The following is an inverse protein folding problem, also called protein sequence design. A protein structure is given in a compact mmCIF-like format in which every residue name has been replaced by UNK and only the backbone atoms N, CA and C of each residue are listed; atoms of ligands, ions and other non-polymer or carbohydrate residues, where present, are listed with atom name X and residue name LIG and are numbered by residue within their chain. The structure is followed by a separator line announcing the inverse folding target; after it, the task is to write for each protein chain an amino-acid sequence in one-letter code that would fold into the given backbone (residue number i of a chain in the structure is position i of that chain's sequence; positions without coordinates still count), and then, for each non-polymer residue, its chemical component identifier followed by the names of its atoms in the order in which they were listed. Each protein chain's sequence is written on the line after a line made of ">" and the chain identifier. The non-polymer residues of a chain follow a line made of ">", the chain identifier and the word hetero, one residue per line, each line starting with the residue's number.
data_IF_757359745814
#
_entry.id   IF_757359745814
#
_cell.length_a   1.000
_cell.length_b   1.000
_cell.length_c   1.000
_cell.angle_alpha   90.00
_cell.angle_beta   90.00
_cell.angle_gamma   90.00
#
_symmetry.space_group_name_H-M   'P 1'
#
loop_
_entity.id
_entity.type
_entity.pdbx_description
1 polymer ?
#
# COMPACT_ATOMS: atom_id res chain seq x y z
N UNK A 1 -59.48 7.86 7.82
CA UNK A 1 -59.81 7.83 6.47
C UNK A 1 -58.98 8.15 5.69
N UNK A 2 -58.61 7.74 4.57
CA UNK A 2 -57.76 7.69 3.60
C UNK A 2 -56.36 8.39 4.05
N UNK A 3 -55.08 7.54 3.93
CA UNK A 3 -55.10 6.35 2.91
C UNK A 3 -53.65 6.34 2.08
N UNK A 4 -52.81 5.40 1.92
CA UNK A 4 -51.87 4.68 1.02
C UNK A 4 -50.61 6.12 0.72
N UNK A 5 -49.13 5.58 0.85
CA UNK A 5 -48.49 4.14 0.85
C UNK A 5 -47.00 4.74 -0.02
N UNK A 6 -45.77 4.31 0.65
CA UNK A 6 -45.06 4.36 -0.58
C UNK A 6 -43.47 4.14 0.63
N UNK A 7 -43.33 2.48 0.81
CA UNK A 7 -42.04 2.16 0.88
C UNK A 7 -40.85 2.56 0.41
N UNK A 8 -39.77 2.85 0.20
CA UNK A 8 -38.86 2.87 -0.73
C UNK A 8 -37.27 2.30 0.51
N UNK A 9 -36.25 1.37 -0.50
CA UNK A 9 -35.69 0.78 0.51
C UNK A 9 -34.32 1.29 1.10
N UNK A 10 -33.20 1.04 1.73
CA UNK A 10 -32.43 1.72 2.41
C UNK A 10 -31.36 1.50 1.00
N UNK A 11 -31.10 2.93 0.87
CA UNK A 11 -29.93 3.04 -0.20
C UNK A 11 -28.53 2.75 0.53
N UNK A 12 -27.95 1.55 0.81
CA UNK A 12 -26.97 1.40 0.83
C UNK A 12 -26.19 2.33 -0.52
N UNK A 13 -25.38 2.95 -0.65
CA UNK A 13 -24.40 3.50 -1.60
C UNK A 13 -23.42 4.34 -0.61
N UNK A 14 -21.94 3.48 -0.30
CA UNK A 14 -20.82 3.87 -0.34
C UNK A 14 -20.65 5.93 -0.61
N UNK A 15 -20.82 6.19 0.49
CA UNK A 15 -20.45 7.83 0.87
C UNK A 15 -18.90 8.02 0.15
N UNK A 16 -18.62 8.23 -1.03
CA UNK A 16 -17.18 9.03 -1.19
C UNK A 16 -17.60 10.45 -0.40
N UNK A 17 -16.90 10.50 0.27
CA UNK A 17 -16.51 12.00 0.91
C UNK A 17 -16.14 12.98 -0.23
N UNK A 18 -16.36 13.18 -1.30
CA UNK A 18 -16.28 14.52 -1.94
C UNK A 18 -16.41 15.19 -1.32
N UNK A 19 -15.68 16.54 -0.53
CA UNK A 19 -15.72 17.76 -0.23
C UNK A 19 -16.35 18.45 -1.57
N UNK A 20 -17.26 19.07 -1.32
CA UNK A 20 -18.20 19.37 -2.56
C UNK A 20 -17.61 20.87 -2.13
N UNK A 21 -15.87 21.22 -2.58
CA UNK A 21 -15.23 22.78 -2.50
C UNK A 21 -15.90 23.92 -3.43
N UNK A 22 -17.03 24.34 -2.40
CA UNK A 22 -17.34 25.75 -3.02
C UNK A 22 -16.59 27.20 -2.92
N UNK A 23 -15.16 26.75 -2.69
CA UNK A 23 -14.48 28.14 -2.58
C UNK A 23 -13.18 27.76 -3.83
N UNK A 24 -12.67 28.88 -3.67
CA UNK A 24 -11.34 29.43 -4.60
C UNK A 24 -10.12 27.73 -4.86
N UNK A 25 -9.88 26.75 -5.94
CA UNK A 25 -9.27 25.80 -5.52
C UNK A 25 -7.62 26.29 -4.95
N UNK A 26 -7.61 26.88 -4.30
CA UNK A 26 -6.20 27.08 -3.64
C UNK A 26 -6.38 26.60 -2.11
N UNK A 27 -5.24 25.28 -1.76
CA UNK A 27 -5.27 25.17 -0.64
C UNK A 27 -4.21 26.41 0.23
N UNK A 28 -4.17 26.89 1.05
CA UNK A 28 -3.52 27.65 1.91
C UNK A 28 -2.25 27.13 2.76
N UNK A 29 -0.94 27.76 3.21
CA UNK A 29 0.08 27.05 3.79
C UNK A 29 -0.11 26.44 5.23
N UNK A 30 -0.80 27.28 5.74
CA UNK A 30 -2.05 26.67 7.07
C UNK A 30 -2.89 25.65 7.17
N UNK A 31 -3.65 24.95 5.95
CA UNK A 31 -4.40 24.38 5.70
C UNK A 31 -4.03 23.09 6.44
N UNK A 32 -4.69 22.59 7.43
CA UNK A 32 -4.89 21.09 7.70
C UNK A 32 -5.00 20.27 6.77
N UNK A 33 -4.16 19.17 5.77
CA UNK A 33 -4.24 18.06 5.30
C UNK A 33 -4.08 16.94 5.34
N UNK A 34 -5.70 16.22 5.42
CA UNK A 34 -5.69 15.14 6.05
C UNK A 34 -4.74 13.75 5.29
N UNK A 35 -4.13 12.97 6.60
CA UNK A 35 -2.98 12.47 6.05
C UNK A 35 -3.18 11.23 5.14
N UNK A 36 -2.58 11.09 4.24
CA UNK A 36 -2.80 10.17 2.81
C UNK A 36 -1.60 9.39 3.02
N UNK A 37 -1.49 8.00 2.54
CA UNK A 37 -0.98 7.10 2.50
C UNK A 37 0.14 7.48 1.14
N UNK A 38 1.23 8.06 1.70
CA UNK A 38 2.10 8.19 0.68
C UNK A 38 3.22 6.67 -0.24
N UNK A 39 2.73 7.14 -1.54
CA UNK A 39 3.42 5.83 -2.19
C UNK A 39 4.07 6.42 -2.82
N UNK A 40 5.65 6.04 -2.76
CA UNK A 40 6.70 6.73 -3.63
C UNK A 40 7.50 5.16 -4.15
N UNK A 41 8.14 5.59 -5.69
CA UNK A 41 9.16 4.16 -6.38
C UNK A 41 10.51 4.94 -6.89
N UNK A 42 10.97 4.51 -6.23
CA UNK A 42 12.72 4.51 -6.43
C UNK A 42 13.27 3.20 -7.46
N UNK A 43 13.63 4.55 -8.23
CA UNK A 43 14.28 3.31 -9.46
C UNK A 43 15.98 4.16 -10.10
N UNK A 44 16.52 2.76 -10.32
CA UNK A 44 17.49 3.05 -11.53
C UNK A 44 18.54 1.51 -11.35
N UNK A 45 19.64 2.09 -11.81
CA UNK A 45 20.61 1.08 -11.90
C UNK A 45 20.70 -0.35 -11.01
N UNK A 46 20.99 -1.28 -11.44
CA UNK A 46 21.83 -2.12 -10.13
C UNK A 46 23.40 -1.38 -9.28
N UNK A 47 22.75 -1.75 -8.09
CA UNK A 47 23.80 -1.38 -7.25
C UNK A 47 23.53 0.37 -6.79
N UNK A 48 22.72 0.84 -7.75
CA UNK A 48 22.53 2.29 -7.44
C UNK A 48 22.23 2.60 -5.83
N UNK A 49 22.26 1.65 -4.86
CA UNK A 49 21.61 1.84 -3.59
C UNK A 49 19.99 1.78 -2.82
N UNK A 50 19.55 1.51 -3.69
CA UNK A 50 17.92 1.39 -3.62
C UNK A 50 17.05 0.73 -2.75
N UNK A 51 17.41 -0.31 -2.57
CA UNK A 51 17.06 -1.15 -1.28
C UNK A 51 17.82 -0.34 -0.09
N UNK A 52 18.95 0.02 -0.30
CA UNK A 52 19.82 0.44 1.09
C UNK A 52 18.68 1.63 1.71
N UNK A 53 18.60 2.72 0.62
CA UNK A 53 18.01 3.79 0.71
C UNK A 53 16.39 3.60 1.07
N UNK A 54 15.77 2.58 0.46
CA UNK A 54 14.20 2.52 1.47
C UNK A 54 14.47 1.82 3.08
N UNK A 55 15.60 0.99 3.11
CA UNK A 55 15.77 1.06 4.46
C UNK A 55 16.02 2.04 5.47
N UNK A 56 16.37 3.15 4.98
CA UNK A 56 16.24 3.91 5.98
C UNK A 56 14.68 4.48 6.52
N UNK A 57 13.57 4.16 5.65
CA UNK A 57 12.64 4.95 6.22
C UNK A 57 11.80 4.64 7.23
N UNK A 58 10.98 5.11 8.24
CA UNK A 58 10.52 4.61 9.77
C UNK A 58 10.13 3.68 9.54
N UNK A 59 10.34 3.04 10.74
CA UNK A 59 10.37 1.14 11.16
C UNK A 59 9.71 0.62 9.64
N UNK A 60 10.61 0.18 9.28
CA UNK A 60 9.86 -0.13 7.68
C UNK A 60 10.29 -2.07 8.10
N UNK A 61 9.79 -2.63 7.09
CA UNK A 61 9.48 -4.02 6.55
C UNK A 61 10.08 -4.31 5.29
N UNK A 62 10.55 -4.82 4.79
CA UNK A 62 11.04 -5.31 3.22
C UNK A 62 10.42 -6.26 3.19
N UNK A 63 9.84 -6.28 2.23
CA UNK A 63 9.48 -7.61 1.48
C UNK A 63 10.12 -8.05 -0.20
N UNK A 64 11.03 -8.88 -0.15
CA UNK A 64 12.21 -9.02 -0.75
C UNK A 64 11.78 -10.36 -1.83
N UNK A 65 11.43 -9.95 -2.89
CA UNK A 65 11.09 -10.89 -4.04
C UNK A 65 12.20 -11.19 -4.97
N UNK A 66 13.07 -10.67 -5.03
CA UNK A 66 14.46 -11.10 -6.14
C UNK A 66 15.38 -11.45 -5.17
N UNK A 67 15.33 -11.70 -3.40
CA UNK A 67 16.46 -11.84 -2.69
C UNK A 67 17.52 -11.36 -3.15
N UNK A 68 17.11 -9.88 -3.12
CA UNK A 68 18.57 -8.73 -3.18
C UNK A 68 18.69 -8.07 -1.80
N UNK A 69 18.41 -8.64 -1.03
CA UNK A 69 18.18 -7.88 0.64
C UNK A 69 20.05 -7.97 0.85
N UNK A 70 20.30 -9.19 0.55
CA UNK A 70 22.21 -9.73 0.28
C UNK A 70 23.43 -8.17 0.18
N UNK A 71 22.76 -7.60 -1.07
CA UNK A 71 23.67 -6.36 -1.57
C UNK A 71 23.33 -5.68 -0.62
N UNK A 72 22.59 -5.48 0.12
CA UNK A 72 21.99 -4.18 0.98
C UNK A 72 22.48 -3.94 1.72
N UNK A 73 22.82 -2.71 2.36
CA UNK A 73 23.39 -1.95 3.46
C UNK A 73 21.58 -1.85 4.49
N UNK A 74 22.12 -1.65 5.63
CA UNK A 74 20.97 -1.01 6.89
C UNK A 74 20.10 -1.87 6.74
N UNK A 75 19.98 -3.19 6.23
CA UNK A 75 19.11 -4.33 6.57
C UNK A 75 18.49 -4.09 7.87
N UNK A 76 17.24 -4.42 7.91
CA UNK A 76 15.70 -3.97 8.87
C UNK A 76 14.83 -5.63 8.55
N UNK A 77 14.27 -5.65 9.35
CA UNK A 77 12.88 -6.84 9.13
C UNK A 77 12.86 -7.23 7.66
N UNK A 78 12.77 -8.24 7.21
CA UNK A 78 12.61 -8.28 5.71
C UNK A 78 12.21 -9.58 5.87
N UNK A 79 11.23 -10.03 4.76
CA UNK A 79 9.73 -10.89 4.61
C UNK A 79 10.61 -11.44 3.19
N UNK A 80 10.77 -12.73 3.30
CA UNK A 80 11.48 -13.49 1.73
C UNK A 80 9.97 -14.27 1.23
N UNK A 81 9.15 -13.99 1.15
CA UNK A 81 8.02 -15.06 0.49
C UNK A 81 8.79 -16.26 -0.65
N UNK A 82 7.72 -17.10 -0.33
CA UNK A 82 8.24 -18.39 -1.31
C UNK A 82 7.10 -18.32 -3.00
N UNK A 83 5.63 -17.53 -2.22
CA UNK A 83 4.66 -17.55 -2.96
C UNK A 83 3.68 -16.69 -2.57
N UNK A 84 2.83 -16.01 -3.29
CA UNK A 84 1.19 -15.05 -2.87
C UNK A 84 1.14 -16.08 -1.57
N UNK A 85 0.16 -16.57 -1.56
CA UNK A 85 -0.25 -16.83 -0.72
C UNK A 85 -0.08 -16.86 1.08
N UNK A 86 1.85 -16.57 1.11
CA UNK A 86 2.29 -16.20 2.46
C UNK A 86 2.13 -15.09 2.59
N UNK A 87 2.04 -13.97 1.65
CA UNK A 87 2.06 -13.11 1.64
C UNK A 87 0.42 -12.31 2.20
N UNK A 88 -0.53 -13.25 1.73
CA UNK A 88 -1.92 -13.36 2.04
C UNK A 88 -2.40 -13.64 3.33
N UNK A 89 -1.25 -14.59 3.74
CA UNK A 89 -1.42 -14.99 5.13
C UNK A 89 -0.81 -14.30 5.91
N UNK A 90 0.70 -13.57 6.05
CA UNK A 90 0.87 -12.64 6.93
C UNK A 90 -0.21 -11.39 6.75
N UNK A 91 -0.48 -10.60 5.95
CA UNK A 91 -1.35 -9.88 6.38
C UNK A 91 -2.59 -10.02 6.58
N UNK A 92 -3.47 -11.01 6.58
CA UNK A 92 -4.47 -11.96 7.46
C UNK A 92 -4.47 -11.69 8.51
N UNK A 93 -3.03 -12.19 9.03
CA UNK A 93 -2.44 -12.37 10.21
C UNK A 93 -2.41 -11.21 11.26
N UNK A 94 -1.98 -9.70 10.16
CA UNK A 94 -2.36 -8.71 10.99
C UNK A 94 -0.33 -8.26 11.09
N UNK A 95 0.13 -9.14 10.61
CA UNK A 95 1.99 -9.07 10.83
C UNK A 95 2.52 -7.41 10.39
N UNK A 96 1.82 -7.18 9.34
CA UNK A 96 2.25 -6.00 8.53
C UNK A 96 1.92 -4.76 9.20
N UNK A 97 1.00 -4.98 10.24
CA UNK A 97 0.59 -3.58 11.05
C UNK A 97 1.40 -2.97 11.93
N UNK A 98 2.62 -3.81 12.67
CA UNK A 98 3.50 -3.46 13.17
C UNK A 98 4.52 -2.29 12.48
N UNK A 99 4.28 -2.28 11.64
CA UNK A 99 5.44 -1.34 10.64
C UNK A 99 4.47 -0.14 10.20
N UNK A 100 5.06 1.15 9.87
CA UNK A 100 4.98 2.01 9.01
C UNK A 100 5.53 2.37 7.93
N UNK A 101 6.14 1.50 7.44
CA UNK A 101 6.97 1.38 5.61
C UNK A 101 6.84 0.09 5.46
N UNK A 102 5.63 -0.05 4.47
CA UNK A 102 6.37 -1.36 3.97
C UNK A 102 7.08 -1.41 2.62
N UNK A 103 8.09 -1.91 2.32
CA UNK A 103 9.11 -1.92 1.14
C UNK A 103 8.69 -3.00 0.46
N UNK A 104 8.63 -2.82 -1.05
CA UNK A 104 8.60 -4.00 -2.05
C UNK A 104 9.66 -3.97 -3.18
N UNK A 105 10.83 -4.86 -2.97
CA UNK A 105 11.82 -5.11 -3.66
C UNK A 105 11.67 -6.30 -4.46
N UNK A 106 12.03 -6.47 -5.37
CA UNK A 106 11.87 -5.48 -6.26
C UNK A 106 9.77 -5.61 -7.15
N UNK A 107 9.32 -4.35 -7.26
CA UNK A 107 8.13 -4.34 -8.20
C UNK A 107 8.01 -5.38 -9.40
N UNK A 108 8.87 -5.67 -10.08
CA UNK A 108 8.43 -6.55 -11.38
C UNK A 108 8.67 -8.10 -10.53
N UNK A 109 9.35 -8.22 -10.19
CA UNK A 109 9.60 -9.63 -9.60
C UNK A 109 8.36 -10.04 -8.40
N UNK A 110 7.78 -9.14 -7.90
CA UNK A 110 6.53 -9.01 -7.24
C UNK A 110 5.40 -9.42 -7.98
N UNK A 111 5.37 -8.56 -8.95
CA UNK A 111 4.13 -8.75 -10.19
C UNK A 111 4.53 -10.00 -11.11
N UNK A 112 5.08 -10.13 -11.65
CA UNK A 112 5.47 -10.95 -12.54
C UNK A 112 5.60 -12.64 -12.24
N UNK A 113 6.31 -12.92 -11.17
CA UNK A 113 6.94 -14.19 -10.64
C UNK A 113 5.91 -14.46 -9.50
N UNK A 114 5.44 -13.56 -8.93
CA UNK A 114 4.27 -13.49 -7.75
C UNK A 114 2.78 -13.77 -7.39
N UNK A 115 2.28 -12.09 -7.86
CA UNK A 115 1.07 -12.00 -8.46
C UNK A 115 0.39 -12.51 -9.58
N UNK A 116 1.33 -12.71 -10.69
CA UNK A 116 0.81 -12.89 -11.62
C UNK A 116 0.89 -14.52 -11.79
N UNK A 117 1.30 -15.00 -11.34
CA UNK A 117 1.35 -16.59 -10.95
C UNK A 117 0.55 -17.09 -10.28
N UNK A 118 0.01 -16.20 -9.15
CA UNK A 118 -1.09 -16.54 -8.17
C UNK A 118 -2.54 -16.08 -8.96
N UNK A 119 -2.79 -15.09 -9.80
CA UNK A 119 -3.84 -15.10 -10.34
C UNK A 119 -4.68 -15.79 -11.43
N UNK A 120 -3.23 -16.50 -12.28
CA UNK A 120 -3.49 -16.57 -13.70
C UNK A 120 -3.47 -18.19 -13.66
N UNK A 121 -3.92 -19.14 -12.47
CA UNK A 121 -4.17 -20.25 -12.41
C UNK A 121 -4.73 -20.82 -12.74
#
# INVERSE_FOLDING_TARGET
>A
MLGYGGRRAPLNSHSFFIIKQTVMPILKAEDALPELPSVTVIYGDPGAGKTSLANTANNPVLIDFDRGIKRSCNRKETFIPDNWEEIQNEERNGYFKKFSTIIIDTAKAALDDFLMSYVCR
#
